data_IF_167253547085
#
_entry.id   IF_167253547085
#
_cell.length_a   1.000
_cell.length_b   1.000
_cell.length_c   1.000
_cell.angle_alpha   90.00
_cell.angle_beta   90.00
_cell.angle_gamma   90.00
#
_symmetry.space_group_name_H-M   'P 1'
#
loop_
_entity.id
_entity.type
_entity.pdbx_description
1 polymer ?
#
# COMPACT_ATOMS: atom_id res chain seq x y z
N UNK A 1 -62.06 15.06 -31.04
CA UNK A 1 -60.72 14.84 -32.04
C UNK A 1 -60.04 15.06 -31.85
N UNK A 2 -58.82 14.25 -30.84
CA UNK A 2 -57.80 13.65 -31.34
C UNK A 2 -56.77 14.27 -31.84
N UNK A 3 -55.02 14.79 -31.37
CA UNK A 3 -54.95 14.00 -30.67
C UNK A 3 -53.05 14.76 -29.79
N UNK A 4 -53.09 14.04 -28.58
CA UNK A 4 -51.95 14.47 -27.69
C UNK A 4 -50.89 13.74 -28.56
N UNK A 5 -49.45 14.55 -28.89
CA UNK A 5 -48.38 13.39 -28.79
C UNK A 5 -47.60 13.35 -27.72
N UNK A 6 -47.64 12.12 -27.02
CA UNK A 6 -46.52 12.09 -25.57
C UNK A 6 -45.61 11.21 -26.06
N UNK A 7 -44.23 11.82 -26.12
CA UNK A 7 -43.01 11.32 -26.39
C UNK A 7 -41.82 11.10 -24.75
N UNK A 8 -42.27 10.29 -24.48
CA UNK A 8 -41.95 8.93 -23.90
C UNK A 8 -40.51 8.21 -24.39
N UNK A 9 -39.42 8.59 -23.61
CA UNK A 9 -38.41 8.05 -24.13
C UNK A 9 -37.84 7.26 -22.60
N UNK A 10 -38.43 6.08 -22.36
CA UNK A 10 -37.84 4.79 -21.64
C UNK A 10 -36.73 4.55 -22.37
N UNK A 11 -35.67 5.20 -21.28
CA UNK A 11 -34.07 4.70 -21.63
C UNK A 11 -33.80 3.35 -20.44
N UNK A 12 -34.61 2.07 -21.25
CA UNK A 12 -33.57 0.88 -19.61
C UNK A 12 -32.22 0.56 -20.26
N UNK A 13 -31.87 1.19 -19.15
CA UNK A 13 -30.52 0.39 -18.49
C UNK A 13 -30.28 -0.77 -18.62
N UNK A 14 -29.54 -1.57 -19.34
CA UNK A 14 -29.16 -2.46 -19.54
C UNK A 14 -27.86 -2.49 -19.06
N UNK A 15 -27.79 -3.51 -17.88
CA UNK A 15 -25.98 -3.35 -17.62
C UNK A 15 -25.24 -4.08 -18.20
N UNK A 16 -24.20 -3.53 -18.97
CA UNK A 16 -22.85 -3.73 -19.60
C UNK A 16 -22.36 -5.09 -19.15
N UNK A 17 -22.04 -6.19 -19.74
CA UNK A 17 -20.85 -7.20 -19.39
C UNK A 17 -19.62 -6.74 -19.85
N UNK A 18 -19.05 -7.30 -18.88
CA UNK A 18 -17.17 -6.88 -18.85
C UNK A 18 -16.36 -7.92 -19.80
N UNK A 19 -15.82 -7.24 -20.67
CA UNK A 19 -14.79 -8.68 -21.71
C UNK A 19 -14.17 -9.94 -20.65
N UNK A 20 -13.75 -11.05 -21.14
CA UNK A 20 -13.98 -12.13 -20.29
C UNK A 20 -12.41 -12.51 -19.74
N UNK A 21 -11.34 -11.35 -20.13
CA UNK A 21 -9.73 -12.19 -19.58
C UNK A 21 -9.32 -11.61 -18.46
N UNK A 22 -9.57 -10.60 -17.53
CA UNK A 22 -9.28 -10.33 -16.49
C UNK A 22 -10.11 -9.67 -15.26
N UNK A 23 -11.34 -10.67 -15.22
CA UNK A 23 -12.14 -10.88 -14.65
C UNK A 23 -11.79 -11.03 -13.12
N UNK A 24 -11.63 -10.89 -11.80
CA UNK A 24 -11.26 -10.95 -10.63
C UNK A 24 -12.47 -11.68 -9.66
N UNK A 25 -12.39 -13.39 -10.28
CA UNK A 25 -13.47 -14.36 -9.85
C UNK A 25 -14.17 -13.40 -8.55
N UNK A 26 -15.46 -12.55 -9.34
CA UNK A 26 -16.40 -12.10 -7.68
C UNK A 26 -16.73 -13.21 -6.78
N UNK A 27 -15.61 -12.93 -6.04
CA UNK A 27 -15.67 -13.71 -4.49
C UNK A 27 -17.10 -13.41 -4.00
N UNK A 28 -18.19 -14.01 -3.72
CA UNK A 28 -18.93 -13.83 -2.67
C UNK A 28 -18.69 -13.24 -1.87
N UNK A 29 -19.36 -11.82 -1.88
CA UNK A 29 -19.35 -10.93 -0.56
C UNK A 29 -19.90 -11.49 0.56
N UNK A 30 -19.14 -12.19 1.20
CA UNK A 30 -19.40 -13.33 2.64
C UNK A 30 -18.22 -12.93 3.67
N UNK A 31 -17.31 -12.05 3.58
CA UNK A 31 -16.26 -11.72 4.80
C UNK A 31 -16.40 -11.23 5.80
N UNK A 32 -17.32 -9.96 5.23
CA UNK A 32 -17.20 -9.45 6.43
C UNK A 32 -18.88 -8.40 7.02
N UNK A 33 -19.45 -8.94 7.36
CA UNK A 33 -20.93 -8.96 7.06
C UNK A 33 -21.70 -10.22 7.80
N UNK A 34 -21.77 -9.98 9.14
CA UNK A 34 -22.97 -11.16 9.97
C UNK A 34 -22.61 -10.25 11.45
N UNK A 35 -24.06 -10.58 12.28
CA UNK A 35 -24.71 -9.56 12.79
C UNK A 35 -24.51 -8.99 13.80
N UNK A 36 -24.62 -7.71 14.62
CA UNK A 36 -24.56 -7.98 15.98
C UNK A 36 -25.48 -8.49 17.42
N UNK A 37 -24.69 -9.79 17.52
CA UNK A 37 -25.51 -10.47 18.92
C UNK A 37 -25.22 -9.22 19.81
N UNK A 38 -26.45 -8.78 20.11
CA UNK A 38 -26.40 -7.85 21.21
C UNK A 38 -26.37 -8.84 22.81
N UNK A 39 -25.03 -8.79 22.99
CA UNK A 39 -25.00 -9.33 24.48
C UNK A 39 -25.05 -8.41 25.61
N UNK A 40 -26.42 -8.46 26.53
CA UNK A 40 -26.69 -7.47 27.44
C UNK A 40 -25.92 -8.24 28.57
N UNK A 41 -24.55 -7.38 28.81
CA UNK A 41 -23.85 -7.62 29.72
C UNK A 41 -24.72 -7.08 31.15
N UNK A 42 -25.27 -7.76 32.12
CA UNK A 42 -25.90 -7.90 33.13
C UNK A 42 -24.90 -6.74 34.22
N UNK A 43 -24.87 -5.41 34.76
CA UNK A 43 -23.84 -5.22 35.84
C UNK A 43 -24.75 -5.67 37.17
N UNK A 44 -23.87 -6.75 37.37
CA UNK A 44 -23.46 -7.43 39.21
C UNK A 44 -22.32 -6.75 39.56
N UNK A 45 -23.07 -5.71 40.59
CA UNK A 45 -21.78 -4.36 41.56
C UNK A 45 -21.20 -5.84 42.82
N UNK A 46 -19.97 -5.73 42.87
CA UNK A 46 -19.45 -5.92 44.15
C UNK A 46 -18.54 -4.68 44.65
N UNK A 47 -19.21 -4.04 45.73
CA UNK A 47 -18.40 -3.22 46.59
C UNK A 47 -17.47 -3.71 47.31
N UNK A 48 -16.17 -3.21 47.52
CA UNK A 48 -15.73 -3.88 48.89
C UNK A 48 -14.32 -2.52 48.96
N UNK A 49 -15.13 -1.70 49.99
CA UNK A 49 -13.98 -0.81 50.25
C UNK A 49 -13.19 -1.28 51.69
N UNK A 50 -12.04 -1.21 51.64
CA UNK A 50 -11.18 -1.08 52.93
C UNK A 50 -10.12 -0.64 52.58
N UNK A 51 -9.85 0.46 53.98
CA UNK A 51 -8.65 1.60 53.52
C UNK A 51 -7.43 1.17 54.05
N UNK A 52 -6.33 1.92 53.96
CA UNK A 52 -5.47 2.27 54.19
C UNK A 52 -4.81 1.41 55.32
N UNK A 53 -3.15 1.61 54.82
CA UNK A 53 -1.91 1.67 55.42
C UNK A 53 -0.95 2.35 54.90
N UNK A 54 -0.54 3.62 55.36
CA UNK A 54 0.67 4.30 54.74
C UNK A 54 1.62 3.86 55.45
N UNK A 55 3.23 3.91 54.55
CA UNK A 55 4.36 3.66 54.79
C UNK A 55 5.42 4.34 54.36
N UNK A 56 5.71 5.93 54.41
CA UNK A 56 6.64 6.44 54.56
C UNK A 56 7.73 5.92 54.56
N UNK A 57 8.62 5.55 53.59
CA UNK A 57 10.25 5.53 53.51
C UNK A 57 11.46 6.16 52.27
N UNK A 58 11.39 7.64 52.69
CA UNK A 58 12.37 8.34 52.28
C UNK A 58 13.86 7.35 52.31
N UNK A 59 14.47 7.82 51.67
CA UNK A 59 16.07 8.29 51.28
C UNK A 59 16.47 6.43 50.93
N UNK A 60 17.05 6.23 49.26
CA UNK A 60 18.68 7.12 49.43
C UNK A 60 19.08 7.28 48.19
N UNK A 61 19.91 8.10 47.23
CA UNK A 61 20.16 8.20 46.20
C UNK A 61 21.73 7.18 46.37
N UNK A 62 21.48 6.33 45.45
CA UNK A 62 23.02 5.97 44.64
C UNK A 62 23.00 5.70 43.09
N UNK A 63 23.75 6.80 42.93
CA UNK A 63 24.30 7.37 41.82
C UNK A 63 25.58 6.04 41.31
N UNK A 64 24.93 5.10 40.43
CA UNK A 64 26.54 4.35 40.32
C UNK A 64 27.22 5.29 38.78
N UNK A 65 28.44 4.99 38.87
CA UNK A 65 29.26 5.62 37.94
C UNK A 65 29.45 4.26 36.67
N UNK A 66 29.26 4.84 35.27
CA UNK A 66 29.20 4.12 34.55
C UNK A 66 31.31 4.45 33.95
N UNK A 67 32.00 3.72 34.29
CA UNK A 67 33.53 3.90 33.81
C UNK A 67 33.31 3.65 32.15
N UNK A 68 33.60 4.53 31.94
CA UNK A 68 34.09 4.69 29.85
C UNK A 68 35.07 3.42 29.76
N UNK A 69 34.67 2.65 28.40
CA UNK A 69 35.71 1.55 27.96
C UNK A 69 35.39 2.60 26.50
N UNK A 70 36.67 3.13 26.16
CA UNK A 70 37.04 3.68 24.70
C UNK A 70 37.54 2.46 23.77
N UNK A 71 36.37 1.87 23.13
CA UNK A 71 36.66 0.79 22.00
C UNK A 71 37.08 1.40 20.72
N UNK A 72 38.61 2.02 20.49
CA UNK A 72 38.83 2.46 19.49
C UNK A 72 39.02 1.21 17.96
N UNK A 73 38.14 1.67 17.56
CA UNK A 73 38.18 0.79 16.12
C UNK A 73 39.37 1.07 14.99
N UNK A 74 40.12 0.55 14.27
CA UNK A 74 40.28 1.44 13.36
C UNK A 74 40.22 1.28 12.02
N UNK A 75 40.18 1.98 11.26
CA UNK A 75 39.47 2.59 10.18
C UNK A 75 40.74 2.30 8.85
N UNK A 76 39.96 1.19 8.00
CA UNK A 76 41.03 0.66 7.24
C UNK A 76 40.64 1.39 5.88
N UNK A 77 41.16 2.55 5.35
CA UNK A 77 41.16 3.46 4.36
C UNK A 77 41.43 2.98 3.50
N UNK A 78 41.03 1.84 2.63
CA UNK A 78 41.61 1.52 1.08
C UNK A 78 41.69 2.42 -0.44
N UNK A 79 41.92 3.26 -0.35
CA UNK A 79 42.39 4.42 -1.09
C UNK A 79 42.81 3.28 -2.48
N UNK A 80 42.36 3.14 -3.72
CA UNK A 80 42.47 2.45 -4.91
C UNK A 80 42.44 3.54 -5.98
N UNK A 81 43.59 3.86 -6.19
CA UNK A 81 43.79 4.54 -7.40
C UNK A 81 43.91 4.17 -8.77
N UNK A 82 42.92 4.62 -9.63
CA UNK A 82 42.89 4.17 -11.15
C UNK A 82 43.47 4.63 -11.60
N UNK A 83 44.58 4.83 -12.42
CA UNK A 83 45.40 5.52 -13.02
C UNK A 83 44.35 5.33 -14.75
N UNK A 84 44.35 6.39 -15.06
CA UNK A 84 43.47 6.60 -16.40
C UNK A 84 44.75 6.41 -17.49
N UNK A 85 44.01 5.04 -18.15
CA UNK A 85 45.20 5.45 -19.39
C UNK A 85 44.24 6.08 -20.67
N UNK A 86 45.20 7.05 -20.83
CA UNK A 86 44.70 8.06 -22.13
C UNK A 86 44.62 6.89 -23.74
N UNK A 87 43.61 6.83 -24.09
CA UNK A 87 43.33 5.82 -26.10
C UNK A 87 43.43 7.59 -26.41
N UNK A 88 43.74 7.46 -27.74
CA UNK A 88 44.42 8.39 -28.80
C UNK A 88 43.24 7.20 -29.59
N UNK A 89 42.48 8.34 -30.53
CA UNK A 89 41.95 8.08 -31.99
C UNK A 89 42.24 8.38 -32.87
N UNK A 90 43.32 7.89 -33.39
CA UNK A 90 43.47 7.81 -35.31
C UNK A 90 42.41 7.93 -35.91
N UNK A 91 41.49 8.65 -37.09
CA UNK A 91 41.05 8.81 -37.48
C UNK A 91 40.88 8.21 -39.08
N UNK A 92 39.82 8.14 -39.66
CA UNK A 92 40.02 8.01 -41.01
C UNK A 92 39.30 6.42 -41.43
N UNK A 93 38.12 6.50 -42.09
CA UNK A 93 37.82 5.24 -43.10
C UNK A 93 36.19 5.73 -43.63
N UNK A 94 36.11 6.53 -44.40
CA UNK A 94 34.96 6.83 -45.46
C UNK A 94 34.42 5.43 -46.09
N UNK A 95 33.62 4.85 -45.90
CA UNK A 95 32.85 4.18 -47.57
C UNK A 95 31.12 3.72 -47.48
N UNK A 96 30.41 5.09 -47.75
CA UNK A 96 29.21 4.68 -49.33
C UNK A 96 28.24 3.46 -48.96
N UNK A 97 27.01 3.67 -48.55
CA UNK A 97 25.62 3.06 -49.15
C UNK A 97 25.30 2.44 -49.55
N UNK A 98 24.47 1.30 -48.77
CA UNK A 98 23.01 0.79 -49.56
C UNK A 98 21.86 1.01 -48.61
N UNK A 99 20.71 1.55 -49.33
CA UNK A 99 19.99 2.40 -48.39
C UNK A 99 18.67 0.50 -49.34
N UNK A 100 18.11 0.28 -48.23
CA UNK A 100 17.01 -0.76 -48.89
C UNK A 100 15.77 -0.13 -48.57
N UNK A 101 14.90 -0.72 -49.62
CA UNK A 101 13.27 0.10 -49.64
C UNK A 101 12.90 -0.78 -48.34
N UNK A 102 12.01 0.25 -47.49
CA UNK A 102 10.82 -0.31 -46.09
C UNK A 102 10.30 0.20 -46.89
N UNK A 103 8.84 -0.85 -47.06
CA UNK A 103 7.78 -0.73 -47.42
C UNK A 103 6.54 -0.71 -45.91
N UNK A 104 6.77 0.83 -45.67
CA UNK A 104 5.79 1.03 -44.55
C UNK A 104 4.01 0.57 -44.78
N UNK A 105 3.81 -0.27 -43.77
CA UNK A 105 2.31 -0.91 -43.92
C UNK A 105 1.54 -0.23 -42.50
N UNK A 106 0.66 0.52 -42.75
CA UNK A 106 0.30 0.96 -41.56
C UNK A 106 -0.39 0.37 -40.95
N UNK A 107 -0.54 -0.11 -39.62
CA UNK A 107 -0.65 -1.00 -38.88
C UNK A 107 -2.24 -0.30 -38.04
N UNK A 108 -3.08 -0.91 -38.24
CA UNK A 108 -4.39 -0.68 -37.40
C UNK A 108 -4.33 -0.29 -35.51
N UNK A 109 -4.61 1.33 -35.88
CA UNK A 109 -4.66 1.60 -34.82
C UNK A 109 -5.99 1.08 -33.77
N UNK A 110 -5.55 0.28 -32.91
CA UNK A 110 -6.58 -0.41 -31.70
C UNK A 110 -6.55 0.64 -31.29
N UNK A 111 -8.08 1.01 -31.00
CA UNK A 111 -8.34 1.96 -29.94
C UNK A 111 -8.67 1.15 -28.99
N UNK A 112 -7.86 1.21 -27.29
CA UNK A 112 -8.03 0.65 -26.35
C UNK A 112 -8.76 1.79 -25.59
N UNK A 113 -10.59 1.59 -25.16
CA UNK A 113 -11.14 2.41 -24.16
C UNK A 113 -11.22 1.86 -23.03
N UNK A 114 -10.44 2.61 -22.43
CA UNK A 114 -9.98 2.71 -21.16
C UNK A 114 -11.66 3.19 -20.51
N UNK A 115 -12.28 2.52 -19.37
CA UNK A 115 -13.21 2.37 -18.50
C UNK A 115 -12.49 3.43 -17.60
N UNK A 116 -13.59 4.63 -17.77
CA UNK A 116 -12.70 5.83 -16.93
C UNK A 116 -13.82 5.82 -15.78
N UNK A 117 -13.34 5.00 -14.70
CA UNK A 117 -13.94 5.34 -12.89
C UNK A 117 -13.69 6.56 -12.81
N UNK A 118 -14.52 7.22 -12.36
CA UNK A 118 -14.44 8.99 -12.12
C UNK A 118 -13.33 9.09 -11.00
N UNK A 119 -12.35 9.73 -10.73
CA UNK A 119 -11.73 9.94 -9.68
C UNK A 119 -12.61 10.38 -8.53
N UNK A 120 -12.64 9.48 -7.45
CA UNK A 120 -13.41 10.15 -6.13
C UNK A 120 -13.04 11.37 -5.80
N UNK A 121 -13.86 12.11 -5.89
CA UNK A 121 -14.10 14.07 -5.61
C UNK A 121 -13.46 14.14 -4.41
N UNK A 122 -12.56 15.10 -4.34
CA UNK A 122 -12.15 15.52 -2.82
C UNK A 122 -13.15 15.50 -1.31
N UNK A 123 -14.92 15.66 -1.95
CA UNK A 123 -16.30 15.70 -1.04
C UNK A 123 -16.12 14.22 -0.54
N UNK A 124 -15.62 13.01 -1.49
CA UNK A 124 -16.33 11.89 -1.15
C UNK A 124 -14.95 11.46 -0.38
N UNK A 125 -13.49 12.16 -0.61
CA UNK A 125 -12.83 11.60 0.95
C UNK A 125 -13.11 11.93 2.20
N UNK A 126 -13.61 13.68 2.57
CA UNK A 126 -14.12 13.97 3.44
C UNK A 126 -15.24 13.24 3.93
N UNK A 127 -16.08 13.21 3.34
CA UNK A 127 -16.89 12.18 3.80
C UNK A 127 -17.26 10.99 4.16
N UNK A 128 -16.39 10.65 3.64
CA UNK A 128 -15.81 8.58 3.66
C UNK A 128 -14.95 9.10 5.61
N UNK A 129 -14.15 10.15 5.37
CA UNK A 129 -13.36 10.05 6.42
C UNK A 129 -13.98 10.54 8.13
N UNK A 130 -15.15 11.16 7.84
CA UNK A 130 -16.15 12.09 8.28
C UNK A 130 -16.94 10.91 9.45
N UNK A 131 -16.93 9.34 8.96
CA UNK A 131 -17.50 7.79 8.64
C UNK A 131 -16.68 7.28 9.58
N UNK A 132 -15.47 7.31 9.78
CA UNK A 132 -14.28 6.47 10.19
C UNK A 132 -14.47 6.92 11.77
N UNK A 133 -13.99 6.25 12.65
CA UNK A 133 -14.59 5.88 13.86
C UNK A 133 -12.80 6.91 14.59
N UNK A 134 -13.20 7.73 15.36
CA UNK A 134 -11.82 8.28 15.85
C UNK A 134 -11.56 7.57 17.06
N UNK A 135 -10.12 7.14 17.55
CA UNK A 135 -9.79 6.59 18.25
C UNK A 135 -8.41 6.67 18.31
N UNK A 136 -7.70 6.70 19.52
CA UNK A 136 -6.04 6.15 19.96
C UNK A 136 -5.66 5.06 19.67
N UNK A 137 -4.46 5.06 19.07
CA UNK A 137 -3.68 3.64 18.43
C UNK A 137 -3.43 2.64 19.94
N UNK A 138 -4.34 1.81 19.71
CA UNK A 138 -3.83 0.61 20.03
C UNK A 138 -2.39 0.17 20.44
N UNK A 139 -2.03 -0.43 21.56
CA UNK A 139 -1.02 -0.91 22.05
C UNK A 139 -0.57 -2.09 20.84
N UNK A 140 1.15 -1.82 20.38
CA UNK A 140 1.74 -2.92 18.99
C UNK A 140 1.90 -3.67 20.09
N UNK A 141 2.10 -4.30 21.31
CA UNK A 141 2.18 -5.22 21.97
C UNK A 141 1.08 -6.70 21.16
N UNK A 142 1.92 -7.92 21.02
CA UNK A 142 1.04 -8.82 20.65
C UNK A 142 1.02 -9.06 19.38
N UNK A 143 1.21 -8.36 18.14
CA UNK A 143 1.22 -7.95 17.01
C UNK A 143 1.92 -8.82 15.99
N UNK A 144 3.37 -9.56 16.44
CA UNK A 144 4.17 -9.99 15.90
C UNK A 144 3.62 -11.69 15.21
N UNK A 145 3.75 -11.45 14.02
CA UNK A 145 3.56 -13.34 13.56
C UNK A 145 2.23 -13.15 13.58
N UNK A 146 1.12 -12.53 13.37
CA UNK A 146 -0.40 -12.60 13.33
C UNK A 146 -0.66 -11.90 11.98
N UNK A 147 0.11 -11.80 11.37
CA UNK A 147 -0.99 -11.43 9.88
C UNK A 147 -0.32 -12.56 8.60
N UNK A 148 0.26 -13.33 8.80
CA UNK A 148 0.58 -14.39 8.44
C UNK A 148 1.73 -14.20 7.06
N UNK A 149 1.52 -14.76 6.08
CA UNK A 149 2.24 -14.63 5.04
C UNK A 149 1.94 -14.15 3.63
N UNK A 150 2.67 -14.24 2.60
CA UNK A 150 2.30 -13.93 1.41
C UNK A 150 1.57 -15.29 0.95
N UNK A 151 0.43 -15.06 0.35
CA UNK A 151 -0.44 -16.60 -0.41
C UNK A 151 -0.42 -16.73 -1.60
N UNK A 152 -0.70 -17.64 -2.44
CA UNK A 152 -1.25 -18.11 -3.79
C UNK A 152 -2.61 -18.61 -3.50
N UNK A 153 -3.10 -18.10 -3.62
CA UNK A 153 -4.53 -18.37 -3.19
C UNK A 153 -5.61 -18.79 -4.21
N UNK A 154 -5.23 -18.64 -5.51
CA UNK A 154 -5.77 -19.20 -6.53
C UNK A 154 -5.24 -20.08 -7.26
N UNK A 155 -3.51 -20.61 -6.25
CA UNK A 155 -2.79 -22.02 -6.69
C UNK A 155 -2.12 -22.08 -8.06
N UNK A 156 -1.87 -20.65 -8.78
CA UNK A 156 -1.39 -20.45 -9.95
C UNK A 156 0.11 -20.23 -9.74
N UNK A 157 0.62 -20.74 -8.42
CA UNK A 157 2.86 -20.91 -8.38
C UNK A 157 3.19 -19.93 -8.08
N UNK A 158 1.70 -18.56 -8.31
CA UNK A 158 2.47 -17.10 -7.67
C UNK A 158 1.64 -16.95 -6.42
N UNK A 159 2.80 -16.16 -5.63
CA UNK A 159 1.95 -15.68 -4.15
C UNK A 159 1.58 -14.46 -4.38
N UNK A 160 1.04 -13.53 -3.93
CA UNK A 160 0.15 -12.44 -4.00
C UNK A 160 1.71 -11.39 -4.32
N UNK A 161 2.41 -11.58 -3.31
CA UNK A 161 4.06 -10.40 -3.93
C UNK A 161 4.38 -10.76 -5.15
N UNK A 162 4.64 -11.78 -5.86
CA UNK A 162 4.75 -11.86 -7.36
C UNK A 162 3.14 -11.19 -8.03
N UNK A 163 2.54 -11.63 -7.56
CA UNK A 163 1.28 -10.86 -8.21
C UNK A 163 1.14 -9.60 -8.33
N UNK A 164 1.52 -9.05 -7.51
CA UNK A 164 1.89 -7.68 -7.36
C UNK A 164 2.51 -6.78 -8.34
N UNK A 165 3.81 -7.44 -8.26
CA UNK A 165 5.34 -7.43 -9.28
C UNK A 165 4.99 -7.30 -10.58
N UNK A 166 4.14 -8.75 -11.04
CA UNK A 166 3.55 -9.19 -12.34
C UNK A 166 2.44 -7.88 -12.65
N UNK A 167 1.84 -7.88 -12.17
CA UNK A 167 0.51 -6.92 -12.30
C UNK A 167 1.20 -5.19 -12.38
N UNK A 168 1.95 -4.54 -11.68
CA UNK A 168 2.53 -3.61 -11.65
C UNK A 168 3.45 -2.90 -12.65
N UNK A 169 4.33 -4.20 -13.04
CA UNK A 169 5.30 -3.98 -14.33
C UNK A 169 5.13 -3.43 -15.57
N UNK A 170 5.45 -2.18 -15.52
CA UNK A 170 5.15 -1.20 -17.24
C UNK A 170 5.73 -2.46 -18.13
N UNK A 171 6.54 -3.52 -18.28
CA UNK A 171 7.09 -4.50 -18.87
C UNK A 171 6.93 -5.85 -18.81
N UNK A 172 6.71 -6.31 -20.02
CA UNK A 172 6.11 -7.86 -19.66
C UNK A 172 7.40 -8.65 -18.13
N UNK A 173 7.38 -8.94 -17.35
CA UNK A 173 8.14 -9.57 -16.46
C UNK A 173 8.88 -10.91 -16.96
N UNK A 174 10.20 -11.27 -16.62
CA UNK A 174 10.50 -12.70 -16.76
C UNK A 174 10.69 -13.46 -15.72
N UNK A 175 9.97 -14.43 -15.37
CA UNK A 175 9.66 -14.95 -14.37
C UNK A 175 10.13 -16.99 -14.60
N UNK A 176 10.34 -17.69 -13.21
CA UNK A 176 10.78 -19.18 -13.27
C UNK A 176 9.01 -19.52 -13.28
N UNK A 177 9.08 -21.39 -13.71
CA UNK A 177 7.95 -21.76 -13.97
C UNK A 177 7.13 -21.83 -11.95
N UNK A 178 8.21 -21.82 -11.27
CA UNK A 178 8.10 -22.01 -9.80
C UNK A 178 7.47 -19.77 -9.31
N UNK A 179 7.29 -19.43 -10.20
CA UNK A 179 7.01 -17.91 -10.34
C UNK A 179 7.65 -16.83 -9.32
N UNK A 180 9.39 -17.22 -9.79
CA UNK A 180 10.14 -16.61 -9.00
C UNK A 180 10.26 -15.44 -10.06
N UNK A 181 10.36 -13.93 -9.62
CA UNK A 181 10.32 -12.64 -10.70
C UNK A 181 11.52 -12.83 -10.23
N UNK A 182 12.28 -12.44 -11.94
CA UNK A 182 13.87 -12.30 -12.26
C UNK A 182 13.57 -10.53 -12.77
N UNK A 183 13.13 -10.43 -13.87
CA UNK A 183 13.56 -9.28 -14.13
C UNK A 183 11.56 -8.44 -14.20
N UNK A 184 11.84 -6.93 -14.58
CA UNK A 184 10.86 -5.91 -14.54
C UNK A 184 10.93 -4.70 -14.96
N UNK A 185 9.86 -4.12 -14.72
CA UNK A 185 10.19 -2.75 -14.72
C UNK A 185 8.78 -1.67 -13.82
N UNK A 186 9.70 -1.62 -12.75
CA UNK A 186 8.29 -1.18 -11.86
C UNK A 186 8.93 0.57 -11.24
N UNK A 187 7.50 1.71 -11.52
CA UNK A 187 7.80 3.13 -11.11
C UNK A 187 7.32 3.06 -9.55
N UNK A 188 8.55 3.39 -8.65
CA UNK A 188 7.62 3.19 -7.32
C UNK A 188 6.96 5.03 -7.62
N UNK A 189 5.85 5.38 -6.83
CA UNK A 189 4.73 6.33 -6.96
C UNK A 189 5.01 6.90 -6.09
N UNK A 190 5.68 5.96 -4.55
CA UNK A 190 6.68 7.36 -3.60
C UNK A 190 7.69 8.49 -3.38
N UNK A 191 8.38 7.54 -4.54
CA UNK A 191 9.94 8.65 -4.60
C UNK A 191 10.21 8.56 -6.40
N UNK A 192 9.26 7.85 -7.25
CA UNK A 192 9.36 8.02 -8.32
C UNK A 192 10.62 6.95 -9.23
N UNK A 193 11.35 6.06 -8.08
CA UNK A 193 12.53 5.34 -8.72
C UNK A 193 11.55 4.64 -9.83
N UNK A 194 12.43 4.15 -10.62
CA UNK A 194 12.29 3.19 -12.19
C UNK A 194 13.25 2.19 -11.35
N UNK A 195 12.43 1.39 -11.26
CA UNK A 195 13.38 -0.09 -10.61
C UNK A 195 13.50 -1.26 -11.39
N UNK A 196 14.25 -2.29 -11.62
CA UNK A 196 14.20 -3.18 -13.07
C UNK A 196 14.84 -4.59 -12.04
N UNK A 197 15.64 -4.60 -11.18
CA UNK A 197 15.62 -5.70 -10.11
C UNK A 197 14.33 -6.02 -9.35
N UNK A 198 14.01 -7.00 -9.17
CA UNK A 198 12.64 -7.18 -8.26
C UNK A 198 13.48 -7.22 -6.91
N UNK A 199 14.68 -7.35 -6.57
CA UNK A 199 15.45 -7.41 -5.05
C UNK A 199 14.96 -5.64 -4.63
N UNK A 200 14.81 -5.09 -5.13
CA UNK A 200 15.05 -3.77 -5.18
C UNK A 200 13.59 -3.26 -4.53
N UNK A 201 12.75 -3.73 -5.00
CA UNK A 201 11.03 -3.39 -5.27
C UNK A 201 10.56 -4.12 -4.02
N UNK A 202 10.46 -3.49 -3.00
CA UNK A 202 9.11 -3.72 -1.90
C UNK A 202 7.65 -3.54 -2.37
N UNK A 203 7.06 -4.88 -1.79
CA UNK A 203 5.35 -4.35 -1.73
C UNK A 203 4.71 -3.80 -0.86
N UNK A 204 4.63 -2.63 -0.60
CA UNK A 204 4.31 -1.90 0.63
C UNK A 204 2.59 -2.18 0.80
N UNK A 205 1.66 -2.38 2.02
CA UNK A 205 0.81 -2.07 2.68
C UNK A 205 0.35 -0.73 2.60
N UNK A 206 -0.19 0.33 1.93
CA UNK A 206 -0.98 1.26 2.06
C UNK A 206 -0.80 1.62 2.88
N UNK A 207 -1.99 1.18 3.94
CA UNK A 207 -1.95 1.10 5.25
C UNK A 207 -1.15 -0.24 5.70
N UNK A 208 0.18 0.10 6.98
CA UNK A 208 0.65 -0.71 7.76
C UNK A 208 0.14 -2.15 8.09
N UNK A 209 0.98 -3.14 8.58
CA UNK A 209 0.51 -3.63 8.92
C UNK A 209 -0.14 -3.79 10.68
N UNK A 210 1.31 -2.31 10.88
CA UNK A 210 1.43 -2.43 12.38
C UNK A 210 0.29 -1.00 12.34
N UNK A 211 -0.08 -0.14 11.20
CA UNK A 211 -1.63 0.88 11.99
C UNK A 211 -2.24 -0.19 11.43
N UNK A 212 -2.86 -0.76 10.50
CA UNK A 212 -3.93 -2.25 10.46
C UNK A 212 -4.50 -2.64 12.50
N UNK A 213 -3.20 -3.24 12.87
CA UNK A 213 -3.23 -3.68 14.27
C UNK A 213 -3.62 -1.93 14.98
N UNK A 214 -3.32 -1.33 15.12
CA UNK A 214 -3.29 -0.16 16.29
C UNK A 214 -5.10 0.35 15.83
N UNK A 215 -5.28 0.11 14.49
CA UNK A 215 -6.48 0.88 14.46
C UNK A 215 -7.24 -0.78 14.39
N UNK A 216 -7.48 -1.33 15.05
CA UNK A 216 -8.13 -2.47 15.28
C UNK A 216 -7.85 -3.98 14.94
N UNK A 217 -7.21 -3.86 13.87
CA UNK A 217 -6.84 -5.40 13.61
C UNK A 217 -6.21 -6.77 15.25
N UNK A 218 -6.50 -6.03 15.84
CA UNK A 218 -5.74 -6.96 16.71
C UNK A 218 -6.49 -7.91 17.56
N UNK A 219 -8.10 -7.08 17.13
CA UNK A 219 -9.32 -7.67 17.54
C UNK A 219 -9.91 -9.18 16.53
N UNK A 220 -8.98 -9.06 15.34
CA UNK A 220 -9.30 -9.58 14.34
C UNK A 220 -8.93 -10.98 13.97
N UNK A 221 -9.76 -12.09 13.92
CA UNK A 221 -9.17 -13.25 13.39
C UNK A 221 -8.18 -13.45 12.99
N UNK A 222 -7.77 -14.57 12.88
CA UNK A 222 -5.56 -14.81 12.09
C UNK A 222 -6.54 -14.84 10.38
N UNK A 223 -7.28 -15.22 9.89
CA UNK A 223 -8.27 -15.98 8.93
C UNK A 223 -8.00 -13.76 8.07
N UNK A 224 -8.73 -13.16 9.29
CA UNK A 224 -8.90 -11.87 8.41
C UNK A 224 -7.72 -10.94 8.49
N UNK A 225 -6.62 -11.00 9.16
CA UNK A 225 -5.37 -10.58 8.92
C UNK A 225 -4.79 -11.01 7.98
N UNK A 226 -5.07 -12.39 7.74
CA UNK A 226 -3.94 -13.07 6.67
C UNK A 226 -4.68 -12.56 5.45
N UNK A 227 -6.00 -12.21 4.98
CA UNK A 227 -6.68 -11.61 3.96
C UNK A 227 -6.08 -10.37 3.44
N UNK A 228 -6.12 -9.31 4.80
CA UNK A 228 -5.63 -8.42 5.37
C UNK A 228 -4.29 -8.23 3.83
N UNK A 229 -3.48 -8.87 4.76
CA UNK A 229 -2.33 -8.77 4.08
C UNK A 229 -1.77 -9.43 2.32
N UNK A 230 -2.96 -10.05 1.91
CA UNK A 230 -2.88 -10.68 0.75
C UNK A 230 -4.04 -10.05 -0.08
N UNK A 231 -4.75 -9.12 -0.01
CA UNK A 231 -5.60 -8.30 -0.56
C UNK A 231 -5.57 -7.82 -1.92
N UNK A 232 -5.63 -8.47 -3.06
CA UNK A 232 -5.68 -8.06 -4.12
C UNK A 232 -6.95 -7.54 -4.65
N UNK A 233 -8.06 -7.08 -3.96
CA UNK A 233 -9.17 -6.95 -4.75
C UNK A 233 -9.52 -5.65 -5.05
N UNK A 234 -8.42 -4.67 -3.67
CA UNK A 234 -8.54 -3.88 -4.04
C UNK A 234 -6.86 -2.85 -4.70
N UNK A 235 -6.93 -2.46 -5.70
CA UNK A 235 -5.48 -2.35 -6.88
C UNK A 235 -4.55 -1.16 -6.26
N UNK A 236 -5.17 -0.63 -5.38
CA UNK A 236 -4.09 1.00 -4.45
C UNK A 236 -3.66 0.13 -2.99
N UNK A 237 -4.41 -0.98 -2.52
CA UNK A 237 -3.56 -1.62 -1.35
C UNK A 237 -2.42 -2.16 -1.50
N UNK A 238 -1.57 -2.52 -2.08
CA UNK A 238 -0.33 -2.92 -2.12
C UNK A 238 0.02 -2.56 -3.03
N UNK A 239 1.27 -1.99 -3.18
CA UNK A 239 2.09 -1.08 -4.06
C UNK A 239 3.53 -1.51 -4.20
N UNK A 240 3.99 -1.56 -5.56
CA UNK A 240 5.22 -1.64 -5.60
C UNK A 240 5.95 -0.62 -5.87
N UNK A 241 6.98 -0.44 -4.71
CA UNK A 241 8.07 0.52 -4.09
C UNK A 241 9.46 0.07 -3.99
N UNK A 242 10.36 1.43 -3.98
CA UNK A 242 11.62 0.95 -3.94
C UNK A 242 11.62 0.73 -2.00
N UNK A 243 12.67 -0.22 -2.24
CA UNK A 243 12.81 -0.52 -0.81
C UNK A 243 13.61 0.63 0.36
N UNK A 244 13.94 1.47 -0.34
CA UNK A 244 14.47 2.71 0.30
C UNK A 244 13.39 3.50 0.45
N UNK A 245 12.40 3.87 -0.31
CA UNK A 245 11.63 4.62 0.60
C UNK A 245 10.71 4.00 1.22
N UNK A 246 10.08 3.05 1.47
CA UNK A 246 9.51 1.92 1.99
C UNK A 246 10.14 2.03 3.64
N UNK A 247 11.35 1.77 3.70
CA UNK A 247 11.98 1.88 4.97
C UNK A 247 12.05 3.27 5.55
N UNK A 248 11.97 4.65 4.96
CA UNK A 248 11.86 5.65 5.14
C UNK A 248 10.78 6.13 5.87
N UNK A 249 9.16 5.40 5.27
CA UNK A 249 7.56 5.20 5.58
C UNK A 249 7.97 4.93 6.71
N UNK A 250 8.53 3.22 7.03
CA UNK A 250 7.68 2.17 8.00
C UNK A 250 6.63 2.12 8.41
N UNK A 251 6.38 1.95 9.59
CA UNK A 251 5.06 1.77 10.23
C UNK A 251 3.99 3.08 10.45
N UNK A 252 4.86 4.41 10.17
CA UNK A 252 4.15 5.47 10.03
C UNK A 252 2.64 5.96 9.28
N UNK A 253 1.63 6.45 10.05
CA UNK A 253 0.19 6.74 9.46
C UNK A 253 0.77 8.60 8.53
N UNK A 254 -0.40 8.66 7.88
CA UNK A 254 -0.31 10.17 7.03
C UNK A 254 -0.07 11.79 7.80
N UNK A 255 -0.19 11.60 9.33
CA UNK A 255 0.08 12.41 10.46
C UNK A 255 1.49 12.61 10.41
N UNK A 256 2.21 11.53 10.48
CA UNK A 256 3.77 11.37 10.87
C UNK A 256 4.70 11.38 9.01
N UNK A 257 4.09 10.92 8.30
CA UNK A 257 4.86 10.66 7.02
C UNK A 257 4.02 10.59 5.59
N UNK A 258 4.07 11.33 4.63
CA UNK A 258 3.53 11.42 3.19
C UNK A 258 4.00 10.95 2.24
N UNK A 259 3.95 10.55 1.10
CA UNK A 259 4.56 10.37 -0.27
C UNK A 259 5.61 11.66 -0.64
N UNK A 260 7.26 12.30 -0.72
CA UNK A 260 7.67 12.68 -0.71
C UNK A 260 7.13 13.36 -2.26
N UNK A 261 6.95 12.63 -3.54
CA UNK A 261 6.16 12.74 -4.56
C UNK A 261 4.69 13.34 -4.53
N UNK A 262 4.53 15.10 -4.50
CA UNK A 262 3.68 15.49 -3.76
C UNK A 262 2.00 14.69 -4.86
N UNK A 263 2.19 14.90 -6.16
CA UNK A 263 1.28 14.46 -6.67
C UNK A 263 0.88 12.84 -7.09
N UNK A 264 1.28 12.47 -6.12
CA UNK A 264 1.13 10.84 -5.30
C UNK A 264 0.41 11.14 -4.21
N UNK A 265 0.00 12.36 -3.74
CA UNK A 265 -0.13 12.00 -2.03
C UNK A 265 -1.80 11.97 -2.23
N UNK A 266 -2.48 12.79 -3.28
CA UNK A 266 -4.09 12.69 -3.24
C UNK A 266 -4.42 11.42 -3.72
N UNK A 267 -3.59 10.21 -4.42
CA UNK A 267 -4.17 8.77 -4.45
C UNK A 267 -3.73 8.03 -3.21
N UNK A 268 -3.02 8.23 -2.66
CA UNK A 268 -2.42 7.75 -1.86
C UNK A 268 -3.35 8.42 -0.10
N UNK A 269 -3.92 9.25 0.03
CA UNK A 269 -4.79 9.66 1.16
C UNK A 269 -6.35 9.28 0.43
N UNK A 270 -6.65 9.27 -0.66
CA UNK A 270 -7.91 8.62 -0.87
C UNK A 270 -7.85 6.86 -0.45
N UNK A 271 -6.95 6.22 -0.96
CA UNK A 271 -6.62 4.77 -0.85
C UNK A 271 -6.42 4.76 0.56
N UNK A 272 -5.59 5.16 1.33
CA UNK A 272 -5.54 5.11 3.30
C UNK A 272 -7.10 5.80 3.55
N UNK A 273 -7.90 6.22 3.30
CA UNK A 273 -9.55 6.48 3.90
C UNK A 273 -10.17 5.20 3.31
N UNK A 274 -10.15 4.80 2.14
CA UNK A 274 -10.91 3.51 1.31
C UNK A 274 -10.60 2.97 2.39
N UNK A 275 -9.30 2.22 2.61
CA UNK A 275 -8.99 1.31 3.10
C UNK A 275 -9.55 0.94 4.57
N UNK A 276 -8.66 2.02 5.46
CA UNK A 276 -9.48 1.96 6.65
C UNK A 276 -11.19 1.76 6.56
N UNK A 277 -12.07 2.40 5.31
CA UNK A 277 -13.32 2.33 5.71
C UNK A 277 -13.83 0.94 5.20
N UNK A 278 -13.14 0.32 4.03
CA UNK A 278 -13.21 -1.38 4.34
C UNK A 278 -13.06 -2.28 4.97
N UNK A 279 -12.08 -1.92 5.81
CA UNK A 279 -11.62 -2.74 7.07
C UNK A 279 -12.21 -2.89 8.44
N UNK A 280 -13.24 -1.51 8.48
CA UNK A 280 -13.61 -0.47 9.60
C UNK A 280 -12.71 -0.66 10.73
N UNK A 281 -11.70 0.39 10.21
CA UNK A 281 -10.52 0.88 10.99
C UNK A 281 -10.45 1.79 11.52
N UNK A 282 -10.30 2.25 12.45
CA UNK A 282 -10.59 3.67 13.34
C UNK A 282 -9.23 4.72 12.59
N UNK A 283 -9.29 5.96 12.93
CA UNK A 283 -8.35 6.78 12.69
C UNK A 283 -8.57 7.67 13.81
N UNK A 284 -6.53 8.09 13.92
CA UNK A 284 -6.19 8.64 15.81
C UNK A 284 -6.44 9.93 15.19
N UNK A 285 -6.14 11.07 16.25
CA UNK A 285 -7.10 12.41 16.17
C UNK A 285 -5.59 12.85 15.16
N UNK A 286 -4.50 12.86 15.34
CA UNK A 286 -3.47 13.28 14.15
C UNK A 286 -3.01 12.98 12.76
N UNK A 287 -3.68 11.38 12.50
CA UNK A 287 -3.99 11.23 11.30
C UNK A 287 -5.44 11.63 10.52
N UNK A 288 -6.09 11.61 11.43
CA UNK A 288 -7.68 12.58 10.87
C UNK A 288 -6.98 13.76 10.51
N UNK A 289 -6.76 14.32 11.16
CA UNK A 289 -6.56 16.11 10.56
C UNK A 289 -5.67 15.91 9.63
N UNK A 290 -4.12 15.34 9.73
CA UNK A 290 -3.44 15.25 8.08
C UNK A 290 -4.41 14.80 6.85
N UNK A 291 -4.90 14.04 6.99
CA UNK A 291 -6.02 13.39 6.07
C UNK A 291 -6.67 14.47 5.40
N UNK A 292 -7.37 14.97 6.47
CA UNK A 292 -8.55 16.46 6.07
C UNK A 292 -7.56 17.54 5.39
N UNK A 293 -6.29 17.76 5.99
CA UNK A 293 -5.76 18.74 5.48
C UNK A 293 -5.02 18.56 4.13
N UNK A 294 -4.71 17.17 4.06
CA UNK A 294 -4.02 17.22 2.98
C UNK A 294 -4.98 17.01 1.70
N UNK A 295 -6.25 16.35 2.44
CA UNK A 295 -7.52 16.03 0.82
C UNK A 295 -7.92 17.55 0.30
N UNK A 296 -8.04 18.45 1.36
CA UNK A 296 -7.88 20.10 0.91
C UNK A 296 -7.45 20.65 -0.54
N UNK A 297 -6.58 19.65 -0.85
CA UNK A 297 -5.23 19.75 -1.90
C UNK A 297 -5.04 19.26 -2.88
N UNK A 298 -6.22 18.30 -2.78
CA UNK A 298 -6.91 17.46 -3.83
C UNK A 298 -8.31 17.95 -4.32
#
# INVERSE_FOLDING_TARGET
MGDSADGGISGGHEPLRLPPTLQPKRRRDTRWARPIIGVAVLAIGAVVASSLLNHEVSKRLATVPIEGTTTTSPEVVTTTTVAAVAVTPKGSGARSTRRAPTTSTPAPSTTSTTVDVPPETQSEVIAALDKLAVADEHSQAGKYGRFGYWRDDDKDGCNTRAEVLIAESSETVERTVACRILRGKWLSPYDNAVLTDPIEVAIDHVVTITEAWESGAWQWTDIQRNDYVNDLEHPDFLVAVSNAIKDTKGDKDPGEWLPPVETYRCDYLRAWVHLKTVYKMSVDPGEREAIAVGALHC
#
